data_IF_567409140629
#
_entry.id   IF_567409140629
#
_cell.length_a   1.000
_cell.length_b   1.000
_cell.length_c   1.000
_cell.angle_alpha   90.00
_cell.angle_beta   90.00
_cell.angle_gamma   90.00
#
_symmetry.space_group_name_H-M   'P 1'
#
loop_
_entity.id
_entity.type
_entity.pdbx_description
1 polymer ?
#
# COMPACT_ATOMS: atom_id res chain seq x y z
N UNK A 1 11.81 -21.90 -8.47
CA UNK A 1 10.83 -23.23 -8.48
C UNK A 1 9.61 -22.92 -9.14
N UNK A 2 8.83 -24.30 -9.13
CA UNK A 2 7.74 -24.24 -9.81
C UNK A 2 6.62 -24.35 -8.55
N UNK A 3 6.09 -23.12 -8.95
CA UNK A 3 4.82 -22.79 -7.79
C UNK A 3 3.48 -23.06 -8.17
N UNK A 4 2.37 -24.28 -7.62
CA UNK A 4 1.41 -24.28 -8.14
C UNK A 4 0.82 -23.32 -6.84
N UNK A 5 -0.61 -22.39 -7.82
CA UNK A 5 -1.22 -21.45 -6.30
C UNK A 5 -2.72 -21.82 -7.25
N UNK A 6 -3.59 -22.70 -5.87
CA UNK A 6 -4.77 -22.52 -6.06
C UNK A 6 -5.50 -21.76 -5.02
N UNK A 7 -6.72 -20.98 -5.61
CA UNK A 7 -7.41 -19.84 -5.04
C UNK A 7 -6.45 -18.60 -6.15
N UNK A 8 -6.05 -18.80 -6.77
CA UNK A 8 -5.23 -17.78 -7.37
C UNK A 8 -5.68 -16.34 -7.78
N UNK A 9 -7.36 -16.69 -7.87
CA UNK A 9 -7.96 -15.56 -8.17
C UNK A 9 -8.48 -14.51 -6.96
N UNK A 10 -8.44 -15.29 -5.57
CA UNK A 10 -8.93 -14.49 -4.63
C UNK A 10 -7.84 -13.65 -4.09
N UNK A 11 -7.72 -13.12 -2.91
CA UNK A 11 -6.84 -12.06 -2.26
C UNK A 11 -5.64 -12.43 -2.30
N UNK A 12 -5.26 -13.50 -1.48
CA UNK A 12 -4.19 -14.19 -0.98
C UNK A 12 -3.16 -14.59 -2.24
N UNK A 13 -4.38 -15.37 -3.46
CA UNK A 13 -3.69 -15.71 -4.76
C UNK A 13 -3.20 -14.88 -5.13
N UNK A 14 -3.74 -13.75 -5.96
CA UNK A 14 -3.37 -12.10 -6.44
C UNK A 14 -2.22 -12.13 -5.39
N UNK A 15 -1.91 -11.56 -4.42
CA UNK A 15 -0.94 -11.08 -3.73
C UNK A 15 0.43 -11.63 -4.11
N UNK A 16 0.44 -13.64 -3.58
CA UNK A 16 1.40 -14.25 -3.69
C UNK A 16 2.10 -14.48 -5.42
N UNK A 17 0.80 -14.01 -6.62
CA UNK A 17 1.13 -13.98 -7.90
C UNK A 17 2.02 -12.54 -7.85
N UNK A 18 1.63 -11.89 -7.51
CA UNK A 18 2.32 -10.55 -7.88
C UNK A 18 3.57 -10.37 -6.68
N UNK A 19 3.89 -11.08 -5.89
CA UNK A 19 5.17 -10.93 -5.21
C UNK A 19 6.36 -11.46 -6.26
N UNK A 20 5.76 -13.04 -6.32
CA UNK A 20 6.76 -14.30 -7.24
C UNK A 20 6.81 -13.23 -8.73
N UNK A 21 5.77 -12.62 -9.15
CA UNK A 21 6.39 -11.37 -10.24
C UNK A 21 7.04 -10.91 -10.40
N UNK A 22 7.33 -9.69 -8.91
CA UNK A 22 8.13 -9.13 -8.77
C UNK A 22 9.69 -9.89 -8.22
N UNK A 23 9.50 -10.18 -7.84
CA UNK A 23 10.95 -11.19 -7.58
C UNK A 23 11.76 -11.90 -8.40
N UNK A 24 10.82 -12.47 -9.81
CA UNK A 24 11.68 -13.46 -10.73
C UNK A 24 11.57 -14.14 -10.37
N UNK A 25 12.35 -15.27 -11.29
CA UNK A 25 13.02 -16.53 -10.92
C UNK A 25 12.11 -18.01 -11.24
N UNK A 26 10.67 -17.32 -10.40
CA UNK A 26 9.43 -18.81 -10.31
C UNK A 26 8.91 -19.00 -11.33
N UNK A 27 8.37 -20.09 -11.80
CA UNK A 27 7.31 -20.63 -13.04
C UNK A 27 5.97 -20.79 -12.37
N UNK A 28 5.22 -20.23 -12.50
CA UNK A 28 3.87 -20.24 -11.75
C UNK A 28 2.85 -20.87 -12.21
N UNK A 29 2.12 -22.03 -11.87
CA UNK A 29 1.04 -22.79 -12.38
C UNK A 29 -0.35 -22.33 -11.90
N UNK A 30 -1.13 -22.11 -12.24
CA UNK A 30 -2.44 -21.51 -11.43
C UNK A 30 -3.58 -22.61 -11.77
N UNK A 31 -4.44 -23.08 -10.59
CA UNK A 31 -5.09 -23.89 -10.52
C UNK A 31 -6.77 -23.29 -9.96
N UNK A 32 -7.81 -23.00 -11.38
CA UNK A 32 -8.94 -22.45 -11.33
C UNK A 32 -10.29 -23.99 -11.34
N UNK A 33 -11.21 -22.89 -10.88
CA UNK A 33 -12.96 -24.33 -11.01
C UNK A 33 -12.30 -25.22 -11.82
N UNK A 34 -11.78 -24.57 -13.26
CA UNK A 34 -11.65 -25.66 -14.46
C UNK A 34 -10.43 -27.22 -14.00
N UNK A 35 -9.41 -26.87 -13.17
CA UNK A 35 -8.22 -27.29 -12.70
C UNK A 35 -9.17 -28.21 -12.00
N UNK A 36 -9.98 -28.17 -11.08
CA UNK A 36 -10.53 -29.30 -10.46
C UNK A 36 -11.80 -30.18 -10.97
N UNK A 37 -12.14 -29.64 -12.48
CA UNK A 37 -12.95 -30.43 -13.11
C UNK A 37 -12.53 -32.14 -13.31
N UNK A 38 -11.52 -32.21 -13.61
CA UNK A 38 -10.74 -33.86 -14.10
C UNK A 38 -10.17 -34.01 -13.16
N UNK A 39 -9.55 -35.14 -13.03
CA UNK A 39 -8.68 -36.05 -12.31
C UNK A 39 -7.46 -35.55 -13.69
N UNK A 40 -7.28 -35.78 -14.79
CA UNK A 40 -6.36 -35.41 -15.29
C UNK A 40 -5.60 -34.16 -15.67
N UNK A 41 -6.58 -33.26 -15.41
CA UNK A 41 -6.55 -31.70 -15.45
C UNK A 41 -5.78 -31.28 -14.04
N UNK A 42 -6.13 -32.18 -12.88
CA UNK A 42 -5.38 -31.72 -11.80
C UNK A 42 -4.47 -32.20 -11.75
N UNK A 43 -4.28 -33.70 -12.25
CA UNK A 43 -3.00 -34.31 -12.36
C UNK A 43 -1.55 -33.50 -13.30
N UNK A 44 -2.19 -32.74 -14.42
CA UNK A 44 -1.69 -31.97 -14.64
C UNK A 44 -0.86 -30.73 -14.10
N UNK A 45 -1.95 -30.04 -13.39
CA UNK A 45 -1.36 -29.42 -12.79
C UNK A 45 -0.77 -29.47 -11.29
N UNK A 46 -0.27 -30.17 -10.80
CA UNK A 46 0.57 -30.96 -9.59
C UNK A 46 1.47 -31.98 -10.20
N UNK A 47 2.03 -31.83 -11.33
CA UNK A 47 3.09 -32.59 -11.74
C UNK A 47 4.11 -31.91 -12.15
N UNK A 48 5.05 -31.94 -11.20
CA UNK A 48 6.70 -31.56 -11.71
C UNK A 48 6.84 -30.10 -11.25
N UNK A 49 5.64 -29.95 -9.77
CA UNK A 49 5.98 -28.84 -8.72
C UNK A 49 6.83 -29.00 -7.42
N UNK A 50 7.26 -27.74 -7.51
CA UNK A 50 8.01 -27.60 -6.31
C UNK A 50 7.76 -27.31 -4.80
N UNK A 51 6.94 -26.21 -5.14
CA UNK A 51 5.90 -25.90 -3.86
C UNK A 51 4.27 -25.70 -4.34
N UNK A 52 3.61 -26.00 -3.61
CA UNK A 52 2.02 -25.82 -3.65
C UNK A 52 1.64 -24.79 -2.29
N UNK A 53 1.00 -23.41 -3.04
CA UNK A 53 -0.04 -22.82 -1.83
C UNK A 53 -1.57 -23.36 -2.16
N UNK A 54 -1.86 -23.58 -1.10
CA UNK A 54 -3.01 -23.90 -1.26
C UNK A 54 -4.63 -23.28 -0.47
N UNK A 55 -4.65 -22.19 -1.15
CA UNK A 55 -5.63 -20.65 -0.40
C UNK A 55 -7.13 -20.89 -1.38
N UNK A 56 -7.09 -22.04 -2.07
CA UNK A 56 -8.88 -22.35 -3.00
C UNK A 56 -9.41 -22.81 -1.06
N UNK A 57 -10.27 -22.02 -0.94
CA UNK A 57 -11.53 -22.41 -0.02
C UNK A 57 -12.50 -21.70 0.14
N UNK A 58 -14.20 -22.39 0.29
CA UNK A 58 -15.05 -21.38 0.97
C UNK A 58 -15.18 -21.43 1.75
N UNK A 59 -15.62 -20.13 2.01
CA UNK A 59 -15.65 -19.32 3.22
C UNK A 59 -16.97 -18.75 4.03
N UNK A 60 -17.85 -19.25 2.99
CA UNK A 60 -19.71 -18.71 3.50
C UNK A 60 -20.24 -19.49 2.90
N UNK A 61 -21.61 -20.15 3.08
CA UNK A 61 -22.48 -20.64 2.85
C UNK A 61 -23.03 -21.62 3.76
N UNK A 62 -23.92 -22.47 3.67
CA UNK A 62 -24.31 -23.14 4.49
C UNK A 62 -23.33 -24.36 5.13
N UNK A 63 -23.43 -24.45 6.24
CA UNK A 63 -21.85 -24.74 7.37
C UNK A 63 -21.94 -26.22 6.89
N UNK A 64 -22.42 -27.10 6.70
CA UNK A 64 -22.74 -28.27 5.47
C UNK A 64 -21.63 -28.35 4.80
N UNK A 65 -22.00 -27.57 3.54
CA UNK A 65 -21.42 -27.08 2.31
C UNK A 65 -20.30 -26.71 2.37
N UNK A 66 -19.75 -25.49 3.26
CA UNK A 66 -18.25 -24.88 3.23
C UNK A 66 -16.98 -26.19 3.66
N UNK A 67 -18.14 -26.84 4.92
CA UNK A 67 -17.11 -27.92 5.55
C UNK A 67 -16.56 -29.08 4.58
N UNK A 68 -17.65 -29.34 3.56
CA UNK A 68 -17.78 -30.61 2.79
C UNK A 68 -16.68 -29.92 1.65
N UNK A 69 -17.26 -28.82 0.48
CA UNK A 69 -15.95 -28.12 -0.06
C UNK A 69 -14.35 -28.33 -0.04
N UNK A 70 -14.33 -27.61 1.32
CA UNK A 70 -13.06 -27.49 1.94
C UNK A 70 -12.31 -28.68 2.24
N UNK A 71 -12.75 -29.74 2.73
CA UNK A 71 -12.49 -30.90 2.84
C UNK A 71 -12.20 -31.88 1.32
N UNK A 72 -12.77 -31.51 0.59
CA UNK A 72 -13.19 -32.36 -1.14
C UNK A 72 -12.38 -31.45 -1.73
N UNK A 73 -11.47 -30.07 -1.51
CA UNK A 73 -10.30 -30.11 -2.49
C UNK A 73 -9.05 -30.51 -1.64
N UNK A 74 -8.74 -30.36 -0.94
CA UNK A 74 -7.90 -30.95 -0.21
C UNK A 74 -7.53 -32.18 -0.13
N UNK A 75 -8.67 -33.12 -0.14
CA UNK A 75 -8.81 -34.64 -1.12
C UNK A 75 -8.05 -34.68 -1.77
N UNK A 76 -9.18 -33.97 -3.56
CA UNK A 76 -8.61 -34.02 -4.65
C UNK A 76 -7.28 -33.57 -4.76
N UNK A 77 -6.24 -32.44 -4.02
CA UNK A 77 -5.45 -32.26 -4.61
C UNK A 77 -4.10 -33.45 -3.88
N UNK A 78 -4.57 -34.39 -2.62
CA UNK A 78 -3.81 -35.93 -2.15
C UNK A 78 -3.98 -36.99 -3.47
N UNK A 79 -5.11 -37.05 -4.04
CA UNK A 79 -5.37 -38.17 -4.51
C UNK A 79 -4.71 -37.68 -6.12
N UNK A 80 -4.25 -36.44 -6.50
CA UNK A 80 -3.82 -36.22 -7.84
C UNK A 80 -2.36 -35.96 -7.44
N UNK A 81 -1.80 -35.65 -6.44
CA UNK A 81 -0.42 -35.94 -5.83
C UNK A 81 0.16 -37.09 -5.57
N UNK A 82 -0.54 -38.39 -5.28
CA UNK A 82 -0.38 -39.76 -5.02
C UNK A 82 -0.93 -40.31 -6.61
N UNK A 83 -1.45 -40.19 -7.70
CA UNK A 83 -1.65 -40.49 -8.57
C UNK A 83 0.07 -40.14 -9.74
N UNK A 84 0.02 -38.77 -9.44
CA UNK A 84 1.49 -38.67 -10.28
C UNK A 84 2.59 -38.64 -9.72
N UNK A 85 2.58 -38.95 -8.48
CA UNK A 85 3.57 -39.30 -7.35
C UNK A 85 4.37 -38.05 -7.36
N UNK A 86 4.22 -36.75 -6.84
CA UNK A 86 4.21 -35.03 -7.18
C UNK A 86 4.38 -35.70 -5.87
N UNK A 87 5.78 -34.34 -4.67
CA UNK A 87 5.76 -34.68 -3.64
C UNK A 87 6.08 -32.82 -3.57
N UNK A 88 5.80 -32.01 -3.65
CA UNK A 88 5.43 -30.35 -3.49
C UNK A 88 5.77 -29.99 -1.90
N UNK A 89 6.74 -28.96 -1.89
CA UNK A 89 6.32 -28.29 -0.30
C UNK A 89 4.75 -28.02 -0.50
N UNK A 90 4.33 -28.09 0.82
CA UNK A 90 2.90 -27.76 1.29
C UNK A 90 2.75 -26.54 2.06
N UNK A 91 2.39 -25.29 1.39
CA UNK A 91 1.45 -24.27 2.34
C UNK A 91 0.09 -23.92 1.97
N UNK A 92 -0.49 -24.25 3.55
CA UNK A 92 -1.87 -24.31 3.37
C UNK A 92 -2.26 -23.06 4.38
N UNK A 93 -3.50 -22.49 3.43
CA UNK A 93 -3.84 -21.37 3.87
C UNK A 93 -5.19 -21.60 4.92
N UNK A 94 -5.01 -21.80 6.28
CA UNK A 94 -5.59 -22.33 7.32
C UNK A 94 -6.14 -20.41 8.24
N UNK A 95 -7.00 -20.70 8.80
CA UNK A 95 -7.82 -18.92 9.68
C UNK A 95 -7.53 -19.76 11.38
N UNK A 96 -7.54 -18.78 12.07
CA UNK A 96 -8.09 -18.54 13.63
C UNK A 96 -8.77 -19.47 13.83
N UNK A 97 -10.00 -19.68 12.70
CA UNK A 97 -11.30 -20.19 12.95
C UNK A 97 -11.35 -22.02 13.13
N UNK A 98 -10.28 -22.24 12.60
CA UNK A 98 -9.87 -23.86 13.08
C UNK A 98 -10.16 -24.65 13.88
N UNK A 99 -9.76 -23.66 15.44
CA UNK A 99 -10.51 -24.04 16.54
C UNK A 99 -11.79 -23.52 16.98
N UNK A 100 -12.59 -23.17 16.25
CA UNK A 100 -13.84 -23.19 16.84
C UNK A 100 -14.74 -24.27 15.93
N UNK A 101 -16.24 -24.39 16.50
CA UNK A 101 -16.82 -25.61 16.15
C UNK A 101 -17.56 -24.79 14.96
N UNK A 102 -17.39 -24.08 13.72
CA UNK A 102 -18.49 -23.97 12.94
C UNK A 102 -18.16 -25.01 11.33
N UNK A 103 -18.88 -24.86 10.81
CA UNK A 103 -18.75 -25.33 9.10
C UNK A 103 -17.28 -24.92 8.58
N UNK A 104 -17.10 -23.63 8.67
CA UNK A 104 -15.93 -23.18 8.11
C UNK A 104 -14.34 -23.64 9.09
N UNK A 105 -14.93 -23.72 10.21
CA UNK A 105 -13.48 -24.30 10.89
C UNK A 105 -13.12 -25.99 10.76
N UNK A 106 -14.74 -26.47 10.61
CA UNK A 106 -14.32 -27.79 10.98
C UNK A 106 -13.77 -28.29 9.39
N UNK A 107 -14.39 -27.60 8.53
CA UNK A 107 -13.85 -27.63 6.89
C UNK A 107 -12.23 -27.19 7.15
N UNK A 108 -12.02 -26.57 7.37
CA UNK A 108 -10.40 -25.81 7.48
C UNK A 108 -9.30 -27.05 8.62
N UNK A 109 -9.97 -27.84 9.36
CA UNK A 109 -9.34 -28.44 10.35
C UNK A 109 -9.17 -30.07 9.81
N UNK A 110 -9.93 -30.14 8.62
CA UNK A 110 -10.52 -31.55 7.95
C UNK A 110 -9.12 -30.94 6.77
N UNK A 111 -9.32 -30.35 5.95
CA UNK A 111 -8.58 -29.97 4.62
C UNK A 111 -6.62 -30.09 5.51
N UNK A 112 -6.45 -29.51 7.12
CA UNK A 112 -5.17 -29.54 6.68
C UNK A 112 -4.79 -30.69 7.56
N UNK A 113 -5.44 -31.80 8.01
CA UNK A 113 -5.49 -33.18 8.42
C UNK A 113 -5.42 -33.92 7.33
N UNK A 114 -6.05 -33.78 6.18
CA UNK A 114 -5.88 -34.61 4.85
C UNK A 114 -4.20 -34.41 3.94
N UNK A 115 -3.68 -33.26 4.20
CA UNK A 115 -2.91 -32.75 3.91
C UNK A 115 -1.49 -32.82 4.60
N UNK A 116 -1.82 -32.88 5.75
CA UNK A 116 -0.61 -33.21 7.14
C UNK A 116 -0.70 -34.91 6.93
N UNK A 117 -1.57 -35.22 6.80
CA UNK A 117 -1.36 -37.03 6.92
C UNK A 117 -0.73 -37.50 5.20
N UNK A 118 -1.06 -36.88 4.17
CA UNK A 118 -0.36 -36.83 2.82
C UNK A 118 1.07 -36.77 3.18
N UNK A 119 1.44 -35.78 3.50
CA UNK A 119 2.69 -34.75 3.83
C UNK A 119 3.80 -35.61 4.67
N UNK A 120 3.12 -36.18 5.85
CA UNK A 120 3.65 -36.89 6.96
C UNK A 120 4.12 -38.32 5.97
N UNK A 121 2.96 -39.30 4.81
CA UNK A 121 3.29 -40.41 4.34
C UNK A 121 4.66 -40.72 3.23
N UNK A 122 4.51 -39.02 2.74
CA UNK A 122 5.34 -39.00 1.41
C UNK A 122 6.59 -38.60 1.80
N UNK A 123 6.54 -37.89 2.97
CA UNK A 123 8.06 -37.57 4.03
C UNK A 123 8.27 -36.10 2.99
N UNK A 124 7.38 -35.28 3.08
CA UNK A 124 7.64 -33.98 2.28
C UNK A 124 6.85 -32.88 3.62
N UNK A 125 7.31 -31.80 3.42
CA UNK A 125 7.17 -30.41 4.27
C UNK A 125 5.46 -30.09 4.26
N UNK A 126 4.97 -30.34 5.41
CA UNK A 126 3.49 -28.99 5.16
C UNK A 126 3.77 -28.16 6.45
N UNK A 127 3.55 -26.83 5.73
CA UNK A 127 3.01 -25.82 6.69
C UNK A 127 1.46 -25.32 6.94
N UNK A 128 1.21 -25.57 8.18
CA UNK A 128 -0.54 -25.21 8.46
C UNK A 128 -0.23 -23.81 8.67
N UNK A 129 -1.09 -22.85 7.80
CA UNK A 129 -0.38 -21.67 8.06
C UNK A 129 -1.68 -20.82 8.65
N UNK A 130 -1.57 -20.52 10.11
CA UNK A 130 -2.90 -19.93 10.23
C UNK A 130 -3.26 -18.65 10.29
N UNK A 131 -4.00 -17.78 9.89
CA UNK A 131 -4.02 -16.59 9.08
C UNK A 131 -5.05 -16.00 10.57
N UNK A 132 -5.18 -14.75 11.08
CA UNK A 132 -6.51 -13.76 11.32
C UNK A 132 -6.83 -12.86 10.33
N UNK A 133 -7.04 -11.98 10.38
CA UNK A 133 -7.80 -11.19 9.84
C UNK A 133 -7.01 -10.46 8.68
N UNK A 134 -7.14 -10.89 7.10
CA UNK A 134 -5.99 -10.52 6.10
C UNK A 134 -7.08 -9.55 5.76
N UNK A 135 -6.47 -8.34 5.15
CA UNK A 135 -6.58 -7.43 4.44
C UNK A 135 -5.60 -6.83 3.19
N UNK A 136 -6.18 -5.98 2.09
CA UNK A 136 -4.98 -5.92 1.49
C UNK A 136 -6.21 -5.54 -0.04
N UNK A 137 -5.20 -5.06 -1.17
CA UNK A 137 -6.00 -4.64 -1.74
C UNK A 137 -6.48 -5.16 -3.19
N UNK A 138 -7.60 -5.24 -3.79
CA UNK A 138 -8.68 -5.94 -4.58
C UNK A 138 -9.29 -6.51 -3.59
N UNK A 139 -9.22 -6.86 -2.32
CA UNK A 139 -10.35 -7.76 -1.73
C UNK A 139 -11.83 -7.56 -1.87
N UNK A 140 -12.66 -8.56 -2.28
CA UNK A 140 -13.89 -8.31 -2.48
C UNK A 140 -14.79 -7.93 -1.16
N UNK A 141 -15.59 -6.54 -1.61
CA UNK A 141 -16.30 -5.90 -0.44
C UNK A 141 -17.66 -6.79 -0.05
N UNK A 142 -17.73 -7.01 1.16
CA UNK A 142 -18.81 -7.69 1.65
C UNK A 142 -18.86 -9.25 1.77
N UNK A 143 -17.56 -9.05 1.70
CA UNK A 143 -16.94 -10.68 1.96
C UNK A 143 -16.78 -10.62 3.60
N UNK A 144 -15.10 -11.14 3.55
CA UNK A 144 -15.15 -11.61 4.46
C UNK A 144 -13.94 -10.37 5.22
N UNK A 145 -13.64 -9.27 4.62
CA UNK A 145 -12.82 -8.35 4.88
C UNK A 145 -13.58 -6.94 5.22
N UNK A 146 -13.83 -6.86 6.49
CA UNK A 146 -14.49 -5.45 7.20
C UNK A 146 -13.58 -4.39 6.45
N UNK A 147 -12.16 -4.52 6.30
CA UNK A 147 -11.63 -3.20 5.90
C UNK A 147 -12.07 -3.33 4.27
N UNK A 148 -12.19 -4.27 3.56
CA UNK A 148 -12.64 -3.96 2.29
C UNK A 148 -14.23 -3.50 2.20
N UNK A 149 -14.70 -3.60 2.79
CA UNK A 149 -16.13 -3.26 3.02
C UNK A 149 -16.01 -1.98 3.10
N UNK A 150 -15.32 -1.43 4.08
CA UNK A 150 -15.08 -0.34 4.90
C UNK A 150 -14.72 1.09 3.42
N UNK A 151 -13.28 0.60 3.29
CA UNK A 151 -12.83 1.15 2.08
C UNK A 151 -13.75 1.49 0.75
N UNK A 152 -14.71 0.28 0.21
CA UNK A 152 -15.46 0.18 -0.72
C UNK A 152 -16.87 1.34 -0.48
N UNK A 153 -17.15 1.25 0.53
CA UNK A 153 -18.34 2.28 0.55
C UNK A 153 -17.40 3.61 0.75
N UNK A 154 -16.80 4.00 1.51
CA UNK A 154 -16.22 5.18 1.53
C UNK A 154 -15.85 5.72 0.08
N UNK A 155 -14.91 4.61 -0.73
CA UNK A 155 -15.03 5.22 -2.09
C UNK A 155 -16.00 5.26 -3.01
N UNK A 156 -16.71 4.87 -2.44
CA UNK A 156 -18.51 4.87 -3.43
C UNK A 156 -19.53 6.35 -2.48
N UNK A 157 -18.72 6.85 -1.88
CA UNK A 157 -19.43 8.28 -1.23
C UNK A 157 -20.58 7.59 0.34
N UNK A 158 -20.51 6.68 0.58
CA UNK A 158 -21.30 5.83 1.21
C UNK A 158 -20.91 5.75 2.68
N UNK A 159 -21.35 5.76 4.06
CA UNK A 159 -21.29 5.71 5.44
C UNK A 159 -21.10 4.68 5.79
N UNK A 160 -20.01 3.97 5.77
CA UNK A 160 -19.27 2.73 6.62
C UNK A 160 -20.34 2.66 8.16
N UNK A 161 -20.74 1.48 8.48
CA UNK A 161 -22.14 1.03 9.70
C UNK A 161 -21.07 0.15 10.45
N UNK A 162 -20.82 -0.28 11.75
CA UNK A 162 -20.46 -0.49 12.20
C UNK A 162 -21.59 -1.61 13.14
N UNK A 163 -21.87 -2.74 12.70
CA UNK A 163 -22.82 -3.90 13.83
C UNK A 163 -22.44 -4.16 14.74
N UNK A 164 -21.16 -5.13 14.86
CA UNK A 164 -20.49 -5.16 15.98
C UNK A 164 -19.31 -4.74 15.90
N UNK A 165 -18.46 -4.11 17.10
CA UNK A 165 -17.52 -3.62 17.24
C UNK A 165 -16.69 -4.95 18.18
N UNK A 166 -16.27 -5.43 16.97
CA UNK A 166 -15.23 -6.57 17.57
C UNK A 166 -13.66 -6.61 17.56
N UNK A 167 -12.89 -6.77 18.17
CA UNK A 167 -11.64 -7.20 17.93
C UNK A 167 -10.69 -7.54 17.19
N UNK A 168 -10.39 -7.26 15.70
CA UNK A 168 -9.54 -7.50 14.70
C UNK A 168 -8.13 -7.80 15.29
N UNK A 169 -7.45 -8.70 14.46
CA UNK A 169 -6.29 -8.61 14.18
C UNK A 169 -5.34 -8.86 12.81
N UNK A 170 -5.21 -7.86 12.30
CA UNK A 170 -4.97 -7.42 11.11
C UNK A 170 -3.86 -7.65 10.91
N UNK A 171 -3.41 -8.48 9.05
CA UNK A 171 -2.45 -9.14 8.49
C UNK A 171 -2.45 -8.76 7.18
N UNK A 172 -1.66 -7.79 6.51
CA UNK A 172 -1.48 -7.71 5.29
C UNK A 172 -1.07 -8.75 4.06
N UNK A 173 -1.96 -8.86 3.01
CA UNK A 173 -1.86 -9.97 2.14
C UNK A 173 -0.84 -10.01 1.77
N UNK A 174 0.19 -8.70 1.35
CA UNK A 174 1.49 -9.08 0.82
C UNK A 174 2.44 -9.81 1.85
N UNK A 175 2.07 -9.80 3.41
CA UNK A 175 3.24 -10.24 4.34
C UNK A 175 2.24 -12.17 4.33
N UNK A 176 1.06 -11.96 4.05
CA UNK A 176 1.00 -13.06 3.90
C UNK A 176 1.73 -14.06 2.59
N UNK A 177 1.82 -13.45 2.12
CA UNK A 177 2.31 -13.79 0.18
C UNK A 177 4.08 -14.31 0.66
N UNK A 178 5.18 -13.09 1.67
CA UNK A 178 6.08 -13.31 1.94
C UNK A 178 5.94 -14.25 2.52
N UNK A 179 5.23 -14.87 4.35
CA UNK A 179 5.42 -15.69 4.77
C UNK A 179 5.40 -17.00 4.17
N UNK A 180 4.21 -17.04 3.03
CA UNK A 180 4.33 -18.48 2.12
C UNK A 180 5.22 -18.83 1.68
N UNK A 181 5.66 -17.90 0.48
CA UNK A 181 7.40 -18.19 -0.19
C UNK A 181 8.40 -18.23 0.56
N UNK A 182 8.57 -17.48 2.06
CA UNK A 182 9.49 -18.16 2.77
C UNK A 182 9.71 -20.03 3.76
N UNK A 183 8.13 -19.97 3.83
CA UNK A 183 8.15 -21.60 4.74
C UNK A 183 8.07 -22.23 3.19
N UNK A 184 8.08 -22.53 2.22
CA UNK A 184 8.29 -23.38 0.90
C UNK A 184 9.78 -23.12 0.70
N UNK A 185 10.15 -22.20 0.89
CA UNK A 185 11.79 -22.23 0.81
C UNK A 185 12.62 -22.67 1.58
N UNK A 186 12.09 -22.53 3.06
CA UNK A 186 12.70 -23.06 4.38
C UNK A 186 12.35 -24.63 4.85
N UNK A 187 11.01 -24.78 3.75
CA UNK A 187 10.34 -26.44 3.88
C UNK A 187 10.02 -26.60 5.26
N UNK A 188 9.50 -25.73 5.92
CA UNK A 188 9.22 -25.57 6.79
C UNK A 188 7.99 -26.07 7.35
N UNK A 189 8.32 -27.28 8.50
CA UNK A 189 6.93 -28.29 8.92
C UNK A 189 6.24 -27.83 10.56
N UNK A 190 4.88 -28.13 10.05
CA UNK A 190 3.86 -27.86 11.22
C UNK A 190 3.20 -26.66 10.80
N UNK A 191 2.34 -26.46 12.37
CA UNK A 191 1.44 -25.44 12.44
C UNK A 191 2.13 -24.45 12.89
N UNK A 192 1.77 -22.75 11.79
CA UNK A 192 2.44 -21.56 12.02
C UNK A 192 1.20 -20.77 12.53
N UNK A 193 1.08 -19.97 13.52
CA UNK A 193 0.91 -18.91 13.68
C UNK A 193 0.70 -17.22 12.97
N UNK A 194 0.50 -16.78 12.27
CA UNK A 194 1.08 -15.26 11.65
C UNK A 194 0.37 -14.21 12.78
N UNK A 195 1.06 -13.48 13.74
CA UNK A 195 0.95 -12.68 14.17
C UNK A 195 0.04 -11.20 13.72
N UNK A 196 -0.83 -10.89 13.42
CA UNK A 196 -1.32 -9.45 12.84
C UNK A 196 -1.04 -8.29 14.48
N UNK A 197 -1.99 -7.23 13.99
CA UNK A 197 -1.82 -5.97 14.69
C UNK A 197 -3.21 -6.02 15.17
N UNK A 198 -3.62 -5.90 16.46
CA UNK A 198 -4.87 -5.68 17.20
C UNK A 198 -5.85 -4.57 16.64
N UNK A 199 -6.78 -4.26 16.33
CA UNK A 199 -7.50 -2.80 16.44
C UNK A 199 -9.14 -3.65 16.31
N UNK A 200 -9.86 -2.51 17.27
CA UNK A 200 -11.50 -2.32 17.29
C UNK A 200 -11.74 -2.18 16.04
N UNK A 201 -12.65 -2.51 15.36
CA UNK A 201 -13.52 -2.59 14.23
C UNK A 201 -14.00 -0.93 14.29
N UNK A 202 -14.36 -0.15 15.37
CA UNK A 202 -14.16 1.28 15.49
C UNK A 202 -13.01 2.29 15.27
N UNK A 203 -11.90 1.65 15.80
CA UNK A 203 -10.68 1.64 15.89
C UNK A 203 -10.55 1.85 14.21
N UNK A 204 -10.79 0.80 13.60
CA UNK A 204 -10.35 0.48 11.90
C UNK A 204 -11.06 1.84 11.30
N UNK A 205 -12.48 2.22 11.64
CA UNK A 205 -13.08 2.65 10.80
C UNK A 205 -12.66 4.23 10.85
N UNK A 206 -12.34 4.46 12.22
CA UNK A 206 -11.89 6.09 12.52
C UNK A 206 -10.95 6.26 11.64
N UNK A 207 -9.64 5.31 11.53
CA UNK A 207 -8.47 5.45 11.42
C UNK A 207 -8.89 5.78 9.61
N UNK A 208 -9.60 4.89 9.03
CA UNK A 208 -10.05 4.78 7.66
C UNK A 208 -10.56 6.19 6.77
N UNK A 209 -11.71 6.56 7.77
CA UNK A 209 -12.16 8.03 7.45
C UNK A 209 -11.52 9.26 7.91
N UNK A 210 -10.39 9.33 8.55
CA UNK A 210 -9.28 9.89 8.92
C UNK A 210 -8.27 10.26 7.50
N UNK A 211 -7.89 8.82 7.55
CA UNK A 211 -7.14 8.83 5.66
C UNK A 211 -7.84 9.42 4.82
N UNK A 212 -9.28 8.77 4.72
CA UNK A 212 -9.58 9.62 3.63
C UNK A 212 -10.15 10.91 3.39
N UNK A 213 -10.45 11.38 4.63
CA UNK A 213 -11.03 13.11 4.65
C UNK A 213 -9.82 13.63 4.81
N UNK A 214 -8.50 13.69 5.22
CA UNK A 214 -7.25 13.95 5.04
C UNK A 214 -7.05 13.85 3.41
N UNK A 215 -7.07 12.81 2.99
CA UNK A 215 -6.85 12.85 1.20
C UNK A 215 -7.54 13.72 0.49
N UNK A 216 -9.06 13.55 1.25
CA UNK A 216 -9.97 14.06 0.17
C UNK A 216 -9.95 15.68 0.31
N UNK A 217 -8.89 16.44 0.67
CA UNK A 217 -8.14 17.73 1.30
C UNK A 217 -7.15 17.79 0.67
N UNK A 218 -6.70 17.10 -0.06
CA UNK A 218 -5.32 16.74 -0.91
C UNK A 218 -3.94 16.58 -0.07
N UNK A 219 -4.10 16.22 1.28
CA UNK A 219 -3.28 16.22 1.76
C UNK A 219 -2.51 14.61 2.21
N UNK A 220 -1.64 14.60 1.94
CA UNK A 220 -0.79 12.74 2.25
C UNK A 220 -0.85 12.75 3.91
N UNK A 221 -1.37 11.69 4.25
CA UNK A 221 -1.47 11.45 6.02
C UNK A 221 -0.09 11.15 6.33
N UNK A 222 0.03 11.12 7.47
CA UNK A 222 1.23 10.35 8.31
C UNK A 222 1.48 8.91 8.36
N UNK A 223 2.28 8.42 7.32
CA UNK A 223 2.39 7.36 6.56
C UNK A 223 3.69 6.50 7.82
N UNK A 224 4.21 6.90 8.87
CA UNK A 224 5.07 6.41 9.67
C UNK A 224 5.08 4.88 10.25
N UNK A 225 3.85 4.29 10.46
CA UNK A 225 3.36 3.00 10.55
C UNK A 225 2.92 2.41 9.52
N UNK A 226 3.37 0.73 9.79
CA UNK A 226 3.71 -0.22 8.68
C UNK A 226 1.76 -0.47 8.04
N UNK A 227 0.73 -0.61 9.49
CA UNK A 227 -0.37 -0.72 9.12
C UNK A 227 -1.26 0.52 8.45
N UNK A 228 -1.08 1.89 8.89
CA UNK A 228 -1.56 2.76 8.20
C UNK A 228 -1.06 2.93 6.56
N UNK A 229 0.09 3.14 6.48
CA UNK A 229 0.53 2.52 4.83
C UNK A 229 -0.42 1.83 4.08
N UNK A 230 -0.32 0.47 5.00
CA UNK A 230 -1.34 -0.68 4.16
C UNK A 230 -2.43 -0.42 4.03
N UNK A 231 -3.44 0.01 4.80
CA UNK A 231 -4.40 0.37 4.91
C UNK A 231 -5.09 1.84 3.97
N UNK A 232 -3.72 2.82 4.04
CA UNK A 232 -3.89 4.13 3.28
C UNK A 232 -3.65 3.34 1.49
N UNK A 233 -2.81 2.64 1.32
CA UNK A 233 -2.52 2.09 -0.07
C UNK A 233 -3.75 1.08 -0.24
N UNK A 234 -4.48 0.15 0.24
CA UNK A 234 -5.80 -0.70 0.39
C UNK A 234 -6.56 0.25 -0.01
N UNK A 235 -7.20 1.54 0.73
CA UNK A 235 -8.37 2.47 0.51
C UNK A 235 -8.35 3.35 -0.64
N UNK A 236 -7.00 3.64 -1.14
CA UNK A 236 -6.15 4.08 -2.54
C UNK A 236 -6.80 3.59 -4.00
N UNK A 237 -6.99 2.21 -3.33
CA UNK A 237 -6.85 1.06 -4.68
C UNK A 237 -8.44 1.14 -5.03
N UNK A 238 -9.42 0.90 -3.89
CA UNK A 238 -10.91 1.56 -4.02
C UNK A 238 -11.01 2.32 -4.90
N UNK A 239 -10.18 3.41 -4.59
CA UNK A 239 -10.68 5.06 -4.99
C UNK A 239 -10.53 4.96 -6.00
N UNK A 240 -9.85 4.03 -6.92
CA UNK A 240 -8.96 4.29 -8.14
C UNK A 240 -9.98 3.87 -9.24
N UNK A 241 -10.33 4.04 -10.67
CA UNK A 241 -9.82 5.53 -11.03
C UNK A 241 -10.43 6.37 -10.69
N UNK A 242 -11.86 6.55 -10.02
CA UNK A 242 -12.68 7.56 -10.21
C UNK A 242 -12.41 8.98 -9.26
N UNK A 243 -11.04 8.45 -8.51
CA UNK A 243 -10.85 9.95 -7.58
C UNK A 243 -9.90 10.64 -8.50
N UNK A 244 -9.35 10.35 -9.39
CA UNK A 244 -8.34 11.26 -10.44
C UNK A 244 -8.99 11.38 -12.24
N UNK A 245 -8.47 12.64 -12.36
CA UNK A 245 -7.50 13.44 -12.15
C UNK A 245 -8.06 14.45 -10.75
N UNK A 246 -7.33 14.80 -9.98
CA UNK A 246 -7.90 16.08 -8.71
C UNK A 246 -6.89 16.97 -9.57
N UNK A 247 -7.54 18.17 -9.63
CA UNK A 247 -7.40 19.27 -10.58
C UNK A 247 -6.72 20.07 -9.13
N UNK A 248 -5.67 21.06 -9.37
CA UNK A 248 -4.72 22.00 -8.22
C UNK A 248 -5.16 23.49 -8.64
N UNK A 249 -5.53 24.10 -7.39
CA UNK A 249 -5.99 25.33 -7.73
C UNK A 249 -4.32 26.13 -8.18
N UNK A 250 -4.29 26.64 -9.31
CA UNK A 250 -3.48 27.74 -10.35
C UNK A 250 -4.03 29.15 -9.31
N UNK A 251 -3.13 30.23 -8.92
CA UNK A 251 -2.51 31.32 -8.46
C UNK A 251 -2.17 31.95 -9.65
N UNK A 252 -2.60 32.85 -10.43
CA UNK A 252 -1.97 33.53 -11.38
C UNK A 252 -2.03 35.18 -11.69
N UNK A 253 -1.04 35.40 -11.69
CA UNK A 253 -0.89 37.25 -12.25
C UNK A 253 0.36 37.80 -13.40
N UNK A 254 0.64 39.23 -13.23
CA UNK A 254 1.07 39.74 -14.19
C UNK A 254 2.92 38.94 -14.23
N UNK A 255 3.09 38.63 -12.54
CA UNK A 255 4.40 37.70 -12.27
C UNK A 255 4.61 36.26 -12.98
N UNK A 256 3.85 35.40 -13.67
CA UNK A 256 3.83 34.36 -13.36
C UNK A 256 2.50 33.25 -12.63
N UNK A 257 2.50 32.53 -12.36
CA UNK A 257 1.60 31.03 -11.93
C UNK A 257 2.12 30.52 -10.65
N UNK A 258 1.62 30.10 -9.12
CA UNK A 258 1.83 29.42 -8.21
C UNK A 258 0.78 28.02 -7.96
N UNK A 259 1.05 27.34 -7.60
CA UNK A 259 0.02 26.26 -7.00
C UNK A 259 0.56 24.93 -6.02
N UNK A 260 0.43 24.16 -5.37
CA UNK A 260 0.16 23.87 -4.10
C UNK A 260 0.44 22.28 -4.80
N UNK A 261 1.67 21.89 -4.93
CA UNK A 261 1.85 20.31 -5.46
C UNK A 261 1.62 19.37 -4.59
N UNK A 262 2.06 19.52 -3.39
CA UNK A 262 1.92 18.24 -2.37
C UNK A 262 2.22 18.93 -1.06
N UNK A 263 1.23 18.59 -0.26
CA UNK A 263 0.94 18.76 1.18
C UNK A 263 1.06 17.42 1.85
N UNK A 264 1.38 17.05 3.07
CA UNK A 264 1.47 16.29 3.72
C UNK A 264 1.79 16.43 5.35
N UNK A 265 1.03 16.14 6.31
CA UNK A 265 1.50 15.95 7.22
C UNK A 265 2.65 15.25 8.19
N UNK A 266 3.79 14.94 7.40
CA UNK A 266 4.94 14.20 7.41
C UNK A 266 5.54 14.48 6.31
N UNK A 267 6.35 15.63 6.76
CA UNK A 267 7.29 16.38 5.28
C UNK A 267 7.17 17.58 4.80
N UNK A 268 5.92 18.36 5.32
CA UNK A 268 5.70 19.57 4.89
C UNK A 268 5.02 19.99 3.62
N UNK A 269 5.12 21.37 2.94
CA UNK A 269 4.46 21.26 1.45
C UNK A 269 5.69 21.35 0.10
N UNK A 270 5.66 21.06 -0.52
CA UNK A 270 6.06 21.26 -2.05
C UNK A 270 5.16 21.99 -2.42
N UNK A 271 5.56 22.95 -3.27
CA UNK A 271 4.63 24.18 -4.16
C UNK A 271 5.46 24.61 -5.47
N UNK A 272 4.75 24.94 -6.58
CA UNK A 272 5.84 25.30 -7.86
C UNK A 272 4.99 26.73 -8.26
N UNK A 273 6.30 27.50 -8.59
CA UNK A 273 5.58 28.47 -9.82
C UNK A 273 6.80 28.86 -10.58
N UNK A 274 6.06 29.52 -11.78
CA UNK A 274 6.13 30.15 -13.38
C UNK A 274 6.81 31.24 -12.38
N UNK A 275 7.80 32.19 -12.72
CA UNK A 275 8.23 33.29 -12.76
C UNK A 275 8.55 33.87 -14.39
N UNK A 276 8.09 35.10 -14.25
CA UNK A 276 8.24 35.59 -16.04
C UNK A 276 9.82 36.39 -15.92
N UNK A 277 10.18 36.54 -17.44
CA UNK A 277 11.37 37.18 -17.54
C UNK A 277 11.32 38.79 -16.94
N UNK A 278 13.09 39.35 -15.97
CA UNK A 278 12.97 39.97 -15.05
C UNK A 278 12.25 40.56 -13.79
N UNK A 279 11.33 39.64 -13.65
CA UNK A 279 10.37 39.39 -12.08
C UNK A 279 11.13 38.93 -11.00
N UNK A 280 11.12 39.94 -10.05
CA UNK A 280 11.68 39.41 -8.96
C UNK A 280 10.21 38.89 -7.44
N UNK A 281 10.48 37.60 -7.26
CA UNK A 281 9.67 37.16 -6.10
C UNK A 281 10.17 37.42 -4.72
N UNK A 282 9.10 37.27 -3.45
CA UNK A 282 10.16 37.32 -2.36
C UNK A 282 9.78 38.24 -1.39
N UNK A 283 11.20 38.81 -0.86
CA UNK A 283 11.54 39.93 -0.11
C UNK A 283 10.26 39.81 0.97
N UNK A 284 10.90 38.60 1.93
CA UNK A 284 10.61 38.74 2.94
C UNK A 284 11.29 37.60 3.76
N UNK A 285 10.89 37.68 4.75
CA UNK A 285 11.72 36.53 5.72
C UNK A 285 10.99 36.27 7.13
N UNK A 286 11.60 34.81 7.51
CA UNK A 286 10.76 33.68 7.95
C UNK A 286 11.46 33.87 9.67
N UNK A 287 10.61 33.42 10.73
CA UNK A 287 11.15 33.24 12.27
C UNK A 287 11.68 32.13 12.76
N UNK A 288 10.68 30.94 11.97
CA UNK A 288 10.64 29.96 12.47
C UNK A 288 10.70 28.59 10.93
N UNK A 289 9.71 29.06 10.22
CA UNK A 289 9.63 28.56 8.65
C UNK A 289 11.23 27.93 8.16
N UNK A 290 10.90 26.71 7.35
CA UNK A 290 12.08 26.34 6.62
C UNK A 290 11.88 26.64 5.47
N UNK A 291 12.57 27.22 4.50
CA UNK A 291 12.04 26.69 3.28
C UNK A 291 13.63 26.30 1.96
N UNK A 292 13.23 25.66 1.04
CA UNK A 292 14.26 25.02 0.44
C UNK A 292 13.89 25.90 -1.30
N UNK A 293 14.90 26.38 -1.93
CA UNK A 293 14.39 26.51 -3.53
C UNK A 293 15.07 25.79 -4.23
N UNK A 294 14.32 25.31 -5.26
CA UNK A 294 15.84 24.70 -6.44
C UNK A 294 14.18 24.79 -7.58
N UNK A 295 15.27 25.83 -8.36
CA UNK A 295 15.33 26.28 -10.12
C UNK A 295 14.84 24.95 -10.79
N UNK A 296 14.15 24.49 -11.36
CA UNK A 296 14.13 23.12 -12.47
C UNK A 296 13.92 23.57 -13.99
N UNK A 297 13.93 24.88 -14.18
CA UNK A 297 14.08 25.20 -15.76
C UNK A 297 14.33 26.84 -15.24
N UNK A 298 15.16 27.28 -16.53
CA UNK A 298 15.13 28.53 -16.79
C UNK A 298 16.06 28.85 -15.73
N UNK A 299 17.05 30.59 -15.36
CA UNK A 299 18.28 30.69 -14.96
C UNK A 299 17.66 31.72 -14.00
N UNK A 300 17.81 31.88 -12.92
CA UNK A 300 17.42 32.71 -11.79
C UNK A 300 18.80 33.14 -10.96
N UNK A 301 18.66 34.30 -10.15
CA UNK A 301 19.46 34.84 -9.17
C UNK A 301 18.79 34.70 -7.61
N UNK A 302 19.19 34.13 -6.58
CA UNK A 302 18.96 34.23 -5.31
C UNK A 302 19.69 34.68 -4.44
N UNK A 303 18.92 35.69 -3.86
CA UNK A 303 19.42 36.90 -2.86
C UNK A 303 19.05 36.87 -1.77
N UNK A 304 20.28 37.11 -0.22
CA UNK A 304 19.75 36.70 1.28
C UNK A 304 20.85 37.49 1.56
N UNK A 305 19.93 38.07 2.49
CA UNK A 305 20.50 39.11 3.53
C UNK A 305 19.89 39.00 4.48
N UNK A 306 20.67 38.91 5.78
CA UNK A 306 21.00 38.98 7.37
C UNK A 306 19.99 40.07 7.86
N UNK A 307 18.89 39.73 8.95
CA UNK A 307 18.41 41.04 9.16
C UNK A 307 19.52 41.88 9.53
N UNK A 308 19.39 43.28 9.81
CA UNK A 308 20.05 44.19 10.20
C UNK A 308 21.53 44.05 9.55
N UNK A 309 21.81 43.55 8.56
CA UNK A 309 23.20 43.65 7.76
C UNK A 309 23.07 44.57 6.47
N UNK A 310 23.72 45.00 5.93
CA UNK A 310 23.61 45.33 4.39
C UNK A 310 24.40 44.59 3.73
N UNK A 311 25.03 43.63 4.19
CA UNK A 311 25.50 42.30 3.04
C UNK A 311 24.60 41.37 2.49
N UNK A 312 24.10 41.67 1.21
CA UNK A 312 23.43 40.61 0.26
C UNK A 312 24.49 39.71 -0.34
N UNK A 313 24.24 38.35 -0.40
CA UNK A 313 24.76 37.13 -0.64
C UNK A 313 23.68 36.75 -1.67
N UNK A 314 24.83 36.20 -3.01
CA UNK A 314 23.67 36.07 -4.42
C UNK A 314 24.17 34.66 -4.80
N UNK A 315 23.23 34.03 -5.35
CA UNK A 315 23.77 32.91 -5.58
C UNK A 315 22.81 32.61 -7.53
N UNK A 316 23.32 32.24 -8.31
CA UNK A 316 23.26 32.42 -9.74
C UNK A 316 22.84 30.75 -9.63
N UNK A 317 21.65 30.46 -10.10
CA UNK A 317 21.24 28.79 -9.97
C UNK A 317 20.21 28.82 -11.66
N UNK A 318 20.30 27.70 -11.88
CA UNK A 318 19.93 27.01 -13.70
C UNK A 318 19.15 26.16 -13.09
N UNK A 319 18.29 26.20 -14.02
CA UNK A 319 17.24 24.62 -14.20
C UNK A 319 18.39 23.07 -15.13
N UNK A 320 19.54 23.92 -15.50
CA UNK A 320 20.06 23.06 -16.53
C UNK A 320 21.21 22.70 -15.26
N UNK A 321 21.38 22.90 -13.98
CA UNK A 321 22.66 22.33 -12.98
C UNK A 321 22.10 22.62 -11.84
N UNK A 322 20.75 21.80 -11.76
CA UNK A 322 19.86 21.91 -10.26
C UNK A 322 20.45 21.84 -9.23
N UNK A 323 20.52 23.37 -8.60
CA UNK A 323 20.98 23.10 -6.84
C UNK A 323 19.85 23.74 -6.22
N UNK A 324 19.98 23.38 -5.02
CA UNK A 324 19.49 24.27 -3.94
C UNK A 324 19.94 24.98 -3.49
N UNK A 325 19.17 25.83 -2.56
CA UNK A 325 19.54 27.54 -1.48
C UNK A 325 18.03 27.38 -0.46
N UNK A 326 18.61 26.55 0.42
CA UNK A 326 18.27 27.02 1.91
C UNK A 326 17.77 28.18 2.39
N UNK A 327 16.49 28.74 2.96
CA UNK A 327 16.43 30.26 3.21
C UNK A 327 16.40 30.45 4.83
N UNK A 328 17.71 30.72 5.77
CA UNK A 328 17.67 30.46 6.73
C UNK A 328 16.75 31.65 7.21
N UNK A 329 16.25 31.15 8.71
CA UNK A 329 15.88 32.38 9.26
C UNK A 329 16.51 33.84 9.59
N UNK A 330 15.76 34.93 9.96
CA UNK A 330 16.15 35.86 9.93
C UNK A 330 17.32 36.17 8.78
N UNK A 331 16.64 35.76 7.90
CA UNK A 331 17.40 35.99 6.36
C UNK A 331 15.68 36.67 5.32
N UNK A 332 16.04 38.04 4.84
CA UNK A 332 15.14 38.37 3.92
C UNK A 332 15.65 37.62 2.50
N UNK A 333 15.10 37.26 2.24
CA UNK A 333 15.45 36.76 0.71
C UNK A 333 14.52 36.61 -0.64
N UNK A 334 14.98 36.89 -1.53
CA UNK A 334 14.33 37.08 -3.19
C UNK A 334 14.83 36.83 -4.23
N UNK A 335 13.87 36.13 -5.37
CA UNK A 335 14.23 35.36 -6.56
C UNK A 335 14.18 36.12 -7.28
N UNK A 336 15.14 36.35 -8.59
CA UNK A 336 14.45 37.06 -9.70
C UNK A 336 15.15 36.43 -11.51
N UNK A 337 13.84 36.29 -12.09
CA UNK A 337 14.34 35.43 -13.31
C UNK A 337 15.29 36.44 -13.97
N UNK A 338 16.50 35.58 -14.51
CA UNK A 338 17.56 36.49 -15.03
C UNK A 338 17.72 36.20 -16.70
N UNK A 339 16.64 35.06 -16.50
CA UNK A 339 16.94 34.36 -18.29
C UNK A 339 16.26 35.19 -18.95
N UNK A 340 16.10 34.18 -20.04
CA UNK A 340 14.83 35.34 -21.32
C UNK A 340 13.73 34.24 -21.46
N UNK A 341 13.57 33.55 -20.87
CA UNK A 341 12.21 32.44 -20.75
C UNK A 341 11.82 32.31 -19.10
N UNK A 342 10.54 31.61 -19.22
CA UNK A 342 9.70 31.41 -17.93
C UNK A 342 11.05 30.83 -16.88
N UNK A 343 11.04 31.04 -15.55
CA UNK A 343 11.66 30.41 -14.50
C UNK A 343 10.79 29.44 -14.06
N UNK A 344 10.82 28.27 -13.84
CA UNK A 344 10.13 27.52 -13.07
C UNK A 344 11.11 27.10 -11.58
N UNK A 345 10.18 27.24 -10.90
CA UNK A 345 10.88 26.72 -9.17
C UNK A 345 10.19 26.38 -8.50
N UNK A 346 10.98 24.89 -7.69
CA UNK A 346 10.01 24.21 -6.63
C UNK A 346 10.43 24.82 -5.26
N UNK A 347 9.66 24.96 -4.45
CA UNK A 347 9.54 25.35 -3.20
C UNK A 347 8.92 24.37 -2.85
N UNK A 348 10.21 24.03 -1.62
CA UNK A 348 9.97 23.30 -0.36
C UNK A 348 9.68 23.98 1.23
N UNK A 349 8.58 23.92 1.96
CA UNK A 349 8.51 24.65 3.39
C UNK A 349 7.84 23.29 4.29
N UNK A 350 8.68 23.20 5.34
CA UNK A 350 9.03 22.59 6.39
C UNK A 350 7.24 22.48 6.75
N UNK A 351 6.51 22.98 6.70
CA UNK A 351 4.57 23.27 7.22
C UNK A 351 3.83 23.39 6.39
N UNK A 352 2.87 22.96 6.21
CA UNK A 352 1.71 23.52 5.47
C UNK A 352 1.41 24.95 5.71
N UNK A 353 1.42 25.76 4.86
CA UNK A 353 0.53 26.97 4.86
C UNK A 353 -0.44 27.61 5.62
N UNK A 354 -0.32 28.41 7.01
CA UNK A 354 -1.49 28.51 7.45
C UNK A 354 -1.95 30.51 7.22
N UNK A 355 -2.56 31.02 6.49
CA UNK A 355 -3.64 32.10 6.42
C UNK A 355 -3.29 32.62 7.93
N UNK A 356 -3.24 32.00 8.81
CA UNK A 356 -3.75 33.01 10.50
C UNK A 356 -2.25 32.88 10.77
N UNK A 357 -1.31 32.16 10.98
CA UNK A 357 0.08 31.97 10.90
C UNK A 357 1.05 31.87 10.22
N UNK A 358 1.01 32.95 9.09
CA UNK A 358 1.59 32.89 8.00
C UNK A 358 3.86 32.56 8.11
N UNK A 359 4.01 33.14 9.28
CA UNK A 359 5.24 33.36 9.17
C UNK A 359 5.93 33.94 8.43
N UNK A 360 5.11 34.77 7.71
CA UNK A 360 5.77 35.52 6.40
C UNK A 360 5.88 37.59 6.82
N UNK A 361 7.06 37.81 6.84
CA UNK A 361 7.64 39.28 7.13
C UNK A 361 8.17 39.61 6.09
N UNK A 362 7.02 40.94 5.62
CA UNK A 362 7.68 41.73 4.47
C UNK A 362 9.24 42.19 4.74
N UNK A 363 9.99 42.61 3.94
CA UNK A 363 11.88 42.98 3.99
C UNK A 363 12.00 42.88 3.16
N UNK A 364 12.66 43.99 2.42
CA UNK A 364 13.54 44.09 0.84
C UNK A 364 14.73 43.75 1.54
N UNK A 365 14.87 43.03 0.45
CA UNK A 365 16.29 42.48 0.22
C UNK A 365 17.59 43.60 0.22
N UNK A 366 17.00 44.69 -0.95
CA UNK A 366 17.56 45.71 -1.36
C UNK A 366 16.87 46.99 -0.96
#
# INVERSE_FOLDING_TARGET
MKIGITGAEGLLGFHLRARLQALGGHEVRLANRATFSTEASLDAFVNGLDGLAHFAGMNRGEEHEVEAVNAALAEALVAAMRRTCSAPTVVFSNSTHVDRDTGYGRGKRRAAEVLGAWATDCGVSFTDLVLPHVFGEFGKPFANSVVSTFCWQLANGETPEIHVDGLLELVHAQAVAERCLSAMQSSENGRVRMAGEPIQVSGLLERLNALHAQYGAQIVPALNDPLTLRLFNTLRAYLFPKHYPVPLQLHTDNRGSLFEAVKTHQGGQTFLSTTRPGITRGNHFHLRKVERFLVVSGDAEICLRKLFSDEVVRFRVSGAAPCYIDMPTFHTHSITNVGSTEVVTLFWANEIFDPADPDTYAEAVE
#
